data_IF_451807130727
#
_entry.id   IF_451807130727
#
_cell.length_a   1.000
_cell.length_b   1.000
_cell.length_c   1.000
_cell.angle_alpha   90.00
_cell.angle_beta   90.00
_cell.angle_gamma   90.00
#
_symmetry.space_group_name_H-M   'P 1'
#
loop_
_entity.id
_entity.type
_entity.pdbx_description
1 polymer ?
#
# COMPACT_ATOMS: atom_id res chain seq x y z
N UNK A 1 -19.42 11.87 0.59
CA UNK A 1 -19.18 10.99 1.91
C UNK A 1 -17.54 10.77 1.36
N UNK A 2 -16.95 10.71 0.32
CA UNK A 2 -15.85 10.66 -0.25
C UNK A 2 -14.91 11.36 0.46
N UNK A 3 -15.34 12.76 -0.14
CA UNK A 3 -14.42 14.25 0.42
C UNK A 3 -14.03 13.43 1.89
N UNK A 4 -14.52 12.81 2.83
CA UNK A 4 -14.30 12.14 4.26
C UNK A 4 -13.03 11.54 4.39
N UNK A 5 -13.03 10.67 3.53
CA UNK A 5 -12.28 9.63 3.11
C UNK A 5 -10.53 10.31 2.88
N UNK A 6 -10.57 11.41 2.25
CA UNK A 6 -9.38 11.40 1.56
C UNK A 6 -8.59 12.93 2.00
N UNK A 7 -9.53 13.90 2.82
CA UNK A 7 -8.78 14.70 3.57
C UNK A 7 -9.94 15.70 4.47
N UNK A 8 -9.74 14.84 5.28
CA UNK A 8 -10.37 15.17 6.89
C UNK A 8 -9.13 16.10 7.94
N UNK A 9 -8.00 15.86 6.82
CA UNK A 9 -6.53 17.03 7.63
C UNK A 9 -6.06 18.38 6.94
N UNK A 10 -6.19 19.22 7.73
CA UNK A 10 -5.98 20.96 7.44
C UNK A 10 -4.06 20.83 6.29
N UNK A 11 -3.86 19.33 5.89
CA UNK A 11 -2.38 19.52 5.89
C UNK A 11 -2.21 18.59 4.40
N UNK A 12 -2.03 19.99 3.96
CA UNK A 12 -1.32 19.78 2.68
C UNK A 12 0.25 19.94 3.27
N UNK A 13 1.08 18.92 3.85
CA UNK A 13 1.65 19.10 4.34
C UNK A 13 3.06 18.59 3.36
N UNK A 14 4.14 19.85 3.17
CA UNK A 14 5.24 19.31 2.11
C UNK A 14 6.47 18.08 2.76
N UNK A 15 5.70 17.48 3.96
CA UNK A 15 6.39 16.33 4.41
C UNK A 15 5.17 14.94 4.14
N UNK A 16 4.47 14.57 3.54
CA UNK A 16 3.99 13.42 2.65
C UNK A 16 4.62 12.69 2.07
N UNK A 17 4.87 11.74 1.93
CA UNK A 17 5.91 11.21 1.32
C UNK A 17 5.16 9.65 0.70
N UNK A 18 5.64 8.78 -0.60
CA UNK A 18 4.89 7.77 -1.09
C UNK A 18 5.72 6.90 0.00
N UNK A 19 5.26 5.81 0.62
CA UNK A 19 5.47 4.77 1.40
C UNK A 19 5.61 3.26 0.42
N UNK A 20 6.10 2.48 0.35
CA UNK A 20 6.41 1.23 -0.12
C UNK A 20 5.88 0.31 1.12
N UNK A 21 4.35 -0.61 1.10
CA UNK A 21 3.95 -1.50 2.13
C UNK A 21 5.05 -2.52 2.32
N UNK A 22 5.17 -3.08 0.59
CA UNK A 22 5.89 -4.44 0.64
C UNK A 22 7.40 -3.52 0.11
N UNK A 23 8.49 -4.05 0.85
CA UNK A 23 9.88 -2.90 1.12
C UNK A 23 9.90 -2.80 -0.65
N UNK A 24 10.77 -1.57 -0.67
CA UNK A 24 11.99 -1.77 -2.24
C UNK A 24 13.12 -3.03 -2.32
N UNK A 25 13.73 -3.45 -1.18
CA UNK A 25 14.81 -4.45 -1.32
C UNK A 25 13.93 -5.60 -0.06
N UNK A 26 14.14 -6.23 -0.34
CA UNK A 26 13.37 -7.82 0.53
C UNK A 26 14.02 -8.62 0.93
N UNK A 27 15.60 -8.90 -0.74
CA UNK A 27 16.31 -10.47 -0.45
C UNK A 27 17.13 -10.37 1.04
N UNK A 28 17.31 -9.47 1.94
CA UNK A 28 17.91 -10.10 3.25
C UNK A 28 16.66 -9.52 4.27
N UNK A 29 15.35 -9.88 3.91
CA UNK A 29 14.67 -9.63 5.32
C UNK A 29 13.47 -10.95 5.32
N UNK A 30 13.84 -11.40 5.99
CA UNK A 30 13.32 -12.61 6.37
C UNK A 30 11.85 -12.87 6.60
N UNK A 31 11.43 -11.78 7.17
CA UNK A 31 9.58 -11.35 6.96
C UNK A 31 8.84 -10.93 5.85
N UNK A 32 9.78 -10.86 4.49
CA UNK A 32 9.28 -10.32 3.15
C UNK A 32 9.71 -11.08 2.22
N UNK A 33 10.66 -12.57 2.34
CA UNK A 33 11.26 -12.85 1.03
C UNK A 33 11.13 -14.28 1.54
N UNK A 34 11.15 -15.24 0.70
CA UNK A 34 11.15 -16.38 0.17
C UNK A 34 11.93 -16.71 -1.25
N UNK A 35 12.74 -17.65 -0.80
CA UNK A 35 13.78 -18.04 -2.20
C UNK A 35 12.37 -18.50 -2.95
N UNK A 36 12.61 -18.91 -4.60
CA UNK A 36 11.69 -19.55 -5.39
C UNK A 36 11.85 -21.00 -5.02
N UNK A 37 13.06 -21.77 -4.68
CA UNK A 37 12.89 -22.90 -4.08
C UNK A 37 12.93 -23.24 -2.73
N UNK A 38 12.82 -22.83 -2.11
CA UNK A 38 12.37 -22.72 -0.48
C UNK A 38 11.96 -23.89 -0.10
N UNK A 39 12.50 -24.81 0.55
CA UNK A 39 11.31 -25.85 1.20
C UNK A 39 11.74 -26.26 2.44
N UNK A 40 10.48 -26.87 3.32
CA UNK A 40 10.98 -27.09 4.53
C UNK A 40 11.52 -28.30 4.55
N UNK A 41 11.71 -29.02 5.62
CA UNK A 41 12.64 -29.99 6.01
C UNK A 41 11.43 -31.73 5.43
N UNK A 42 10.57 -31.40 5.28
CA UNK A 42 9.95 -32.61 4.42
C UNK A 42 9.97 -32.13 2.90
N UNK A 43 11.13 -31.45 2.54
CA UNK A 43 10.61 -31.18 0.97
C UNK A 43 9.63 -30.37 0.05
N UNK A 44 8.45 -30.06 0.77
CA UNK A 44 7.39 -29.29 0.57
C UNK A 44 7.70 -27.80 0.65
N UNK A 45 7.41 -26.74 -0.48
CA UNK A 45 7.66 -25.58 -0.90
C UNK A 45 7.00 -24.70 0.42
N UNK A 46 7.88 -23.97 0.46
CA UNK A 46 8.05 -22.84 1.75
C UNK A 46 6.43 -21.76 1.48
N UNK A 47 5.15 -21.85 1.67
CA UNK A 47 4.05 -20.93 1.58
C UNK A 47 3.99 -20.29 2.50
N UNK A 48 4.31 -18.84 2.76
CA UNK A 48 4.35 -18.54 4.26
C UNK A 48 3.42 -16.58 2.86
N UNK A 49 1.88 -16.49 3.74
CA UNK A 49 1.05 -15.50 2.91
C UNK A 49 1.83 -13.95 3.07
N UNK A 50 3.01 -13.81 3.66
CA UNK A 50 3.81 -12.28 3.98
C UNK A 50 4.66 -12.18 3.64
N UNK A 51 5.23 -13.21 2.58
CA UNK A 51 6.65 -13.31 2.09
C UNK A 51 6.43 -13.39 0.25
N UNK A 52 7.57 -13.12 -0.15
CA UNK A 52 7.76 -13.31 -1.70
C UNK A 52 8.62 -13.21 -2.14
N UNK A 53 8.47 -14.11 -3.28
CA UNK A 53 9.87 -14.44 -4.69
C UNK A 53 10.43 -13.16 -5.19
N UNK A 54 11.51 -13.08 -5.41
CA UNK A 54 11.87 -12.30 -6.19
C UNK A 54 11.27 -11.46 -7.58
N UNK A 55 10.23 -12.85 -7.88
CA UNK A 55 9.70 -12.53 -9.04
C UNK A 55 8.26 -11.99 -9.27
N UNK A 56 7.81 -12.01 -7.60
CA UNK A 56 6.69 -11.45 -7.26
C UNK A 56 7.05 -10.25 -6.92
N UNK A 57 8.11 -9.38 -6.31
CA UNK A 57 8.49 -8.93 -5.65
C UNK A 57 8.51 -7.75 -6.76
N UNK A 58 9.60 -8.08 -7.88
CA UNK A 58 9.65 -7.25 -9.20
C UNK A 58 8.44 -6.55 -10.06
N UNK A 59 7.45 -7.85 -9.49
CA UNK A 59 6.08 -7.26 -10.62
C UNK A 59 5.03 -6.49 -9.61
N UNK A 60 5.02 -6.64 -8.32
CA UNK A 60 4.42 -5.86 -7.57
C UNK A 60 4.82 -4.72 -6.75
N UNK A 61 5.81 -4.62 -6.21
CA UNK A 61 6.94 -3.27 -5.98
C UNK A 61 5.54 -2.04 -6.65
N UNK A 62 5.95 -1.96 -7.54
CA UNK A 62 5.19 -0.42 -7.98
C UNK A 62 3.74 -0.58 -8.50
N UNK A 63 3.54 -1.31 -8.01
CA UNK A 63 1.61 -1.54 -8.30
C UNK A 63 1.08 -0.20 -7.32
N UNK A 64 0.15 0.55 -7.86
CA UNK A 64 -0.49 1.15 -6.75
C UNK A 64 -1.29 0.84 -5.60
N UNK A 65 -1.54 -0.60 -5.61
CA UNK A 65 -1.75 -1.38 -4.14
C UNK A 65 -0.77 -1.22 -3.48
N UNK A 66 -0.10 -1.66 -3.43
CA UNK A 66 1.62 -1.62 -2.87
C UNK A 66 2.09 0.04 -2.34
N UNK A 67 1.25 0.77 -2.68
CA UNK A 67 1.70 2.22 -2.05
C UNK A 67 0.59 3.00 -1.31
N UNK A 68 0.82 3.44 0.01
CA UNK A 68 0.44 4.62 0.23
C UNK A 68 0.87 5.73 1.01
N UNK A 69 0.39 7.12 1.33
CA UNK A 69 1.03 7.90 2.04
C UNK A 69 1.22 8.59 3.12
N UNK A 70 2.61 8.75 3.89
CA UNK A 70 2.59 9.00 5.07
C UNK A 70 3.36 10.02 5.20
N UNK A 71 3.83 10.83 6.19
CA UNK A 71 4.63 11.36 6.82
C UNK A 71 6.29 10.86 6.82
N UNK A 72 7.21 12.04 6.47
CA UNK A 72 8.45 11.36 5.93
C UNK A 72 9.28 10.69 7.17
N UNK A 73 8.81 11.41 8.59
CA UNK A 73 9.31 10.84 9.72
C UNK A 73 9.29 9.16 9.88
N UNK A 74 7.63 8.94 9.56
CA UNK A 74 7.50 7.62 10.34
C UNK A 74 7.63 6.56 9.10
N UNK A 75 7.83 7.45 7.87
CA UNK A 75 8.27 6.89 6.73
C UNK A 75 9.88 5.79 7.03
N UNK A 76 10.72 6.81 7.07
CA UNK A 76 12.00 6.68 7.59
C UNK A 76 12.24 5.82 8.31
N UNK A 77 11.49 5.88 9.01
CA UNK A 77 11.48 4.39 10.37
C UNK A 77 10.95 3.23 9.94
N UNK A 78 9.97 2.93 8.86
CA UNK A 78 9.26 2.57 8.41
C UNK A 78 9.93 0.94 7.62
N UNK A 79 10.65 1.64 6.90
CA UNK A 79 11.55 0.92 5.70
C UNK A 79 11.42 -0.94 5.35
N UNK A 80 12.21 -1.35 5.92
CA UNK A 80 12.34 -2.81 5.58
C UNK A 80 11.50 -3.66 6.97
N UNK A 81 11.27 -3.34 8.10
CA UNK A 81 10.78 -3.76 9.30
C UNK A 81 8.89 -4.83 8.70
N UNK A 82 8.61 -5.77 9.61
CA UNK A 82 7.52 -6.61 9.27
C UNK A 82 6.41 -5.95 8.91
N UNK A 83 5.72 -6.80 8.01
CA UNK A 83 3.92 -5.98 7.89
C UNK A 83 3.22 -5.71 9.34
N UNK A 84 3.21 -6.62 10.04
CA UNK A 84 2.75 -6.39 11.51
C UNK A 84 3.01 -5.60 12.23
N UNK A 85 4.52 -4.86 12.38
CA UNK A 85 5.15 -3.87 12.46
C UNK A 85 4.69 -2.60 11.93
N UNK A 86 4.76 -2.42 10.99
CA UNK A 86 3.90 -1.56 9.61
C UNK A 86 2.47 -1.30 10.31
N UNK A 87 2.01 -1.83 10.35
CA UNK A 87 0.53 -2.29 10.58
C UNK A 87 0.07 -1.25 12.54
N UNK A 88 1.16 -1.50 13.25
CA UNK A 88 1.16 -1.32 14.36
C UNK A 88 1.25 0.55 14.26
N UNK A 89 2.70 1.19 13.14
CA UNK A 89 2.61 2.17 12.90
C UNK A 89 1.30 2.65 12.29
N UNK A 90 1.17 2.46 11.40
CA UNK A 90 -0.09 2.95 10.14
C UNK A 90 -1.29 3.31 11.40
N UNK A 91 -1.40 2.16 11.77
CA UNK A 91 -2.75 2.58 13.05
C UNK A 91 -2.14 4.22 14.66
N UNK A 92 -1.16 4.02 14.46
CA UNK A 92 -0.77 4.75 16.20
C UNK A 92 -0.51 6.24 15.23
N UNK A 93 0.78 6.14 14.30
CA UNK A 93 0.97 7.55 13.75
C UNK A 93 0.70 8.14 12.66
N UNK A 94 0.11 7.43 11.94
CA UNK A 94 -1.11 8.14 10.41
C UNK A 94 -2.21 8.79 10.89
N UNK A 95 -2.45 9.80 10.30
CA UNK A 95 -3.19 10.84 10.08
C UNK A 95 -4.44 10.54 9.22
N UNK A 96 -3.91 9.73 8.13
CA UNK A 96 -4.10 10.01 6.72
C UNK A 96 -4.97 8.09 6.82
N UNK A 97 -6.23 8.42 6.77
CA UNK A 97 -7.33 7.13 6.53
C UNK A 97 -7.00 5.96 5.62
N UNK A 98 -6.56 6.11 4.46
CA UNK A 98 -6.29 5.01 3.76
C UNK A 98 -5.11 4.22 4.19
N UNK A 99 -4.11 4.76 4.98
CA UNK A 99 -2.65 4.40 5.60
C UNK A 99 -3.41 3.74 7.16
N UNK A 100 -4.07 4.45 8.02
CA UNK A 100 -4.48 3.36 9.13
C UNK A 100 -5.87 2.24 8.38
N UNK A 101 -6.35 2.35 7.81
CA UNK A 101 -7.14 1.24 7.01
C UNK A 101 -6.25 -0.44 6.88
N UNK A 102 -4.76 -0.11 6.89
CA UNK A 102 -3.89 -1.27 6.26
C UNK A 102 -4.10 -1.73 7.37
N UNK A 103 -4.10 -0.95 8.94
CA UNK A 103 -3.90 -1.89 10.04
C UNK A 103 -5.34 -2.88 9.98
N UNK A 104 -5.99 -2.60 9.67
CA UNK A 104 -7.46 -4.04 9.66
C UNK A 104 -7.07 -5.32 8.67
N UNK A 105 -5.70 -5.35 7.51
CA UNK A 105 -5.29 -6.21 6.97
C UNK A 105 -4.78 -7.40 7.84
N UNK A 106 -5.15 -8.63 7.89
CA UNK A 106 -4.35 -9.87 8.44
C UNK A 106 -2.88 -9.81 7.85
N UNK A 107 -2.82 -9.90 6.41
CA UNK A 107 -1.24 -10.18 5.94
C UNK A 107 -1.50 -9.33 4.83
N UNK A 108 -0.21 -9.15 4.53
CA UNK A 108 0.40 -8.31 2.78
C UNK A 108 0.81 -9.41 2.14
N UNK A 109 0.31 -9.63 0.93
CA UNK A 109 0.42 -10.69 -0.15
C UNK A 109 0.23 -10.35 -1.58
N UNK A 110 0.60 -11.06 -2.97
CA UNK A 110 0.02 -10.58 -4.04
C UNK A 110 -1.49 -10.29 -4.32
N UNK A 111 -2.07 -11.40 -3.57
CA UNK A 111 -3.96 -11.27 -3.63
C UNK A 111 -4.37 -9.71 -2.94
N UNK A 112 -3.74 -9.51 -2.22
CA UNK A 112 -4.01 -8.23 -0.76
C UNK A 112 -3.67 -7.34 -1.69
N UNK A 113 -2.59 -6.76 -2.64
CA UNK A 113 -1.98 -5.66 -3.52
C UNK A 113 -2.56 -5.88 -4.70
N UNK A 114 -3.01 -6.79 -5.31
CA UNK A 114 -4.22 -6.84 -6.54
C UNK A 114 -5.93 -6.87 -6.18
N UNK A 115 -5.95 -6.50 -4.83
CA UNK A 115 -7.47 -6.28 -4.20
C UNK A 115 -7.33 -5.05 -4.19
N UNK A 116 -6.30 -4.53 -3.98
CA UNK A 116 -6.04 -3.19 -3.68
C UNK A 116 -5.95 -1.99 -4.74
N UNK A 117 -5.37 -3.29 -5.27
CA UNK A 117 -5.09 -2.08 -7.26
C UNK A 117 -6.22 -1.82 -7.40
N UNK A 118 -7.28 -2.93 -7.28
CA UNK A 118 -8.92 -2.74 -7.97
C UNK A 118 -10.14 -1.82 -7.58
N UNK A 119 -9.91 -1.88 -5.97
CA UNK A 119 -10.32 -0.81 -5.18
C UNK A 119 -10.40 0.35 -5.19
N UNK A 120 -8.72 0.95 -5.59
CA UNK A 120 -8.13 2.55 -5.64
C UNK A 120 -9.13 2.85 -7.32
N UNK A 121 -8.99 1.92 -8.10
CA UNK A 121 -9.42 2.07 -9.65
C UNK A 121 -10.47 2.36 -9.39
N UNK A 122 -11.51 1.31 -8.76
CA UNK A 122 -12.96 1.75 -8.83
C UNK A 122 -13.21 3.21 -8.11
N UNK A 123 -12.26 3.28 -6.87
CA UNK A 123 -12.61 4.63 -6.77
C UNK A 123 -12.32 6.51 -7.14
N UNK A 124 -11.39 5.76 -7.94
CA UNK A 124 -10.53 6.86 -9.15
C UNK A 124 -12.07 6.82 -10.31
N UNK A 125 -12.23 6.09 -11.00
CA UNK A 125 -13.23 6.19 -11.72
C UNK A 125 -14.34 6.49 -11.33
N UNK A 126 -15.18 6.55 -9.73
CA UNK A 126 -16.27 6.76 -9.23
C UNK A 126 -15.99 8.69 -9.13
N UNK A 127 -14.40 8.99 -8.79
CA UNK A 127 -14.47 10.17 -8.64
C UNK A 127 -14.10 11.09 -9.86
N UNK A 128 -13.75 10.41 -10.44
CA UNK A 128 -13.64 11.21 -12.44
C UNK A 128 -15.14 11.27 -12.97
N UNK A 129 -15.46 10.13 -12.69
CA UNK A 129 -16.98 9.78 -13.17
C UNK A 129 -17.72 11.15 -12.57
N UNK A 130 -17.86 11.79 -11.39
CA UNK A 130 -18.74 12.51 -11.06
C UNK A 130 -18.14 13.82 -11.25
N UNK A 131 -16.41 14.20 -11.35
CA UNK A 131 -16.16 15.99 -11.95
C UNK A 131 -16.66 15.47 -13.22
N UNK A 132 -16.58 15.10 -14.50
CA UNK A 132 -17.12 14.96 -15.26
C UNK A 132 -18.28 14.94 -15.91
N UNK A 133 -19.11 14.61 -15.05
CA UNK A 133 -20.61 14.66 -15.02
C UNK A 133 -21.01 16.35 -14.75
N UNK A 134 -20.34 17.07 -13.36
CA UNK A 134 -20.84 18.45 -13.04
C UNK A 134 -20.84 19.24 -14.44
N UNK A 135 -21.94 19.68 -14.50
CA UNK A 135 -22.32 20.41 -15.28
C UNK A 135 -21.49 21.85 -15.62
N UNK A 136 -20.85 22.11 -14.15
CA UNK A 136 -20.26 23.61 -13.67
C UNK A 136 -18.73 23.34 -14.29
N UNK A 137 -18.07 22.53 -14.48
CA UNK A 137 -16.48 22.02 -15.11
C UNK A 137 -16.44 22.95 -16.11
N UNK A 138 -16.47 23.91 -16.91
CA UNK A 138 -15.77 24.65 -17.88
C UNK A 138 -15.15 23.83 -18.73
N UNK A 139 -15.48 23.53 -19.82
CA UNK A 139 -14.78 22.45 -20.89
C UNK A 139 -13.70 23.59 -21.43
N UNK A 140 -13.30 24.90 -21.10
CA UNK A 140 -12.17 25.65 -21.66
C UNK A 140 -11.04 25.77 -21.30
N UNK A 141 -11.06 24.42 -20.34
CA UNK A 141 -9.27 24.22 -19.76
C UNK A 141 -8.71 23.24 -19.63
N UNK A 142 -9.49 22.23 -21.12
CA UNK A 142 -8.66 21.12 -21.35
C UNK A 142 -7.64 21.39 -22.43
#
# INVERSE_FOLDING_TARGET
>A
EFRRVLFRSKIISRDITLEHIMPESIEKQPDWYVADDETDSDGKKITDPNRFTSSQHRKLLKRIGNLTLLHKIPNSELKNISFELKKLKYKTESDINMTRELADRTHWNEDTILLRCDDLSGDALTIWKTVLDDPTVDSQNV
#
